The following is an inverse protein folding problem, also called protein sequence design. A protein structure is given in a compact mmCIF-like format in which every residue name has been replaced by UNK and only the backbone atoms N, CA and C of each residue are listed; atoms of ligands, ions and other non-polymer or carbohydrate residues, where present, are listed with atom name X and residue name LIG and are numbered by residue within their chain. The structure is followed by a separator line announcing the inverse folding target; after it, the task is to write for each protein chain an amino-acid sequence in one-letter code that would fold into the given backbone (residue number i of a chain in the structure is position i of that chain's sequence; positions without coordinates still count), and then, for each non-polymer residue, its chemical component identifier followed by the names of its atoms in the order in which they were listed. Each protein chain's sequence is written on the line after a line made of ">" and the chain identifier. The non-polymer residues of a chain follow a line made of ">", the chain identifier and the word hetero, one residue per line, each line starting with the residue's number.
data_IF_207452773157
#
_entry.id   IF_207452773157
#
_cell.length_a   1.000
_cell.length_b   1.000
_cell.length_c   1.000
_cell.angle_alpha   90.00
_cell.angle_beta   90.00
_cell.angle_gamma   90.00
#
_symmetry.space_group_name_H-M   'P 1'
#
loop_
_entity.id
_entity.type
_entity.pdbx_description
1 polymer ?
#
# COMPACT_ATOMS: atom_id res chain seq x y z
N UNK A 1 -6.96 -5.94 -14.19
CA UNK A 1 -7.04 -7.37 -13.40
C UNK A 1 -7.05 -6.52 -11.92
N UNK A 2 -7.94 -7.20 -10.62
CA UNK A 2 -7.77 -6.93 -9.50
C UNK A 2 -6.64 -6.94 -8.79
N UNK A 3 -6.25 -6.44 -7.76
CA UNK A 3 -5.29 -6.92 -6.85
C UNK A 3 -4.77 -8.35 -6.53
N UNK A 4 -6.29 -9.19 -6.29
CA UNK A 4 -6.57 -10.91 -5.84
C UNK A 4 -5.86 -11.69 -7.24
N UNK A 5 -6.63 -11.25 -8.32
CA UNK A 5 -6.33 -11.66 -9.46
C UNK A 5 -4.59 -11.53 -9.79
N UNK A 6 -3.96 -10.78 -9.56
CA UNK A 6 -2.37 -10.72 -9.81
C UNK A 6 -2.17 -11.39 -8.44
N UNK A 7 -2.38 -11.17 -7.76
CA UNK A 7 -1.65 -12.31 -6.04
C UNK A 7 -1.95 -13.58 -6.94
N UNK A 8 -3.09 -14.10 -7.30
CA UNK A 8 -3.39 -15.43 -7.49
C UNK A 8 -2.35 -15.68 -8.48
N UNK A 9 -2.25 -15.14 -9.44
CA UNK A 9 -0.95 -15.58 -10.90
C UNK A 9 0.13 -15.79 -10.70
N UNK A 10 0.57 -14.60 -9.26
CA UNK A 10 2.33 -14.59 -8.73
C UNK A 10 2.47 -16.13 -7.79
N UNK A 11 1.37 -16.56 -6.87
CA UNK A 11 1.47 -17.09 -5.95
C UNK A 11 0.59 -18.79 -6.15
N UNK A 12 -0.33 -18.03 -6.79
CA UNK A 12 -1.66 -19.40 -6.42
C UNK A 12 -2.51 -19.00 -5.39
N UNK A 13 -2.28 -18.52 -5.06
CA UNK A 13 -3.68 -17.90 -3.53
C UNK A 13 -4.67 -17.27 -4.20
N UNK A 14 -5.83 -18.79 -3.47
CA UNK A 14 -6.79 -18.18 -3.93
C UNK A 14 -8.01 -17.15 -3.12
N UNK A 15 -6.96 -16.63 -2.01
CA UNK A 15 -7.88 -15.86 -0.54
C UNK A 15 -8.42 -14.67 -1.27
N UNK A 16 -7.57 -14.16 -2.37
CA UNK A 16 -9.04 -13.02 -3.01
C UNK A 16 -9.16 -13.05 -3.99
N UNK A 17 -9.10 -14.11 -4.84
CA UNK A 17 -9.35 -14.61 -6.26
C UNK A 17 -10.70 -15.05 -6.37
N UNK A 18 -11.22 -14.16 -7.24
CA UNK A 18 -12.93 -13.99 -7.47
C UNK A 18 -12.75 -14.48 -9.06
N UNK A 19 -12.89 -15.58 -9.22
CA UNK A 19 -13.16 -15.71 -11.00
C UNK A 19 -14.12 -15.22 -11.54
N UNK A 20 -14.17 -15.25 -12.59
CA UNK A 20 -15.66 -14.48 -13.83
C UNK A 20 -16.05 -12.41 -12.98
N UNK A 21 -15.00 -12.16 -11.94
CA UNK A 21 -14.82 -10.73 -11.53
C UNK A 21 -13.39 -10.52 -11.40
N UNK A 22 -13.02 -10.89 -12.21
CA UNK A 22 -11.21 -10.61 -12.76
C UNK A 22 -10.89 -9.22 -12.78
N UNK A 23 -11.87 -8.50 -13.19
CA UNK A 23 -12.16 -6.96 -13.04
C UNK A 23 -12.90 -5.58 -12.45
N UNK A 24 -13.47 -6.60 -11.26
CA UNK A 24 -14.40 -5.90 -10.50
C UNK A 24 -13.58 -5.15 -9.25
N UNK A 25 -13.18 -4.44 -8.70
CA UNK A 25 -12.12 -3.96 -7.95
C UNK A 25 -13.36 -3.54 -6.82
N UNK A 26 -13.16 -4.47 -5.57
CA UNK A 26 -14.39 -4.43 -4.13
C UNK A 26 -13.45 -2.32 -3.87
N UNK A 27 -15.15 -1.86 -3.35
CA UNK A 27 -15.19 -0.65 -3.18
C UNK A 27 -14.30 -0.37 -1.95
N UNK A 28 -13.44 -1.03 -1.20
CA UNK A 28 -12.93 -0.98 -0.01
C UNK A 28 -11.02 -0.85 -0.46
N UNK A 29 -10.83 -1.20 -1.53
CA UNK A 29 -9.75 -1.68 -1.98
C UNK A 29 -9.81 -0.41 -2.68
N UNK A 30 -10.24 0.25 -3.62
CA UNK A 30 -10.20 2.00 -4.01
C UNK A 30 -9.99 2.45 -3.02
N UNK A 31 -11.36 2.66 -1.76
CA UNK A 31 -11.00 3.14 -0.80
C UNK A 31 -9.53 3.53 -0.01
N UNK A 32 -9.24 2.22 0.18
CA UNK A 32 -7.64 2.14 1.16
C UNK A 32 -6.75 2.62 -0.37
N UNK A 33 -6.54 2.49 -1.35
CA UNK A 33 -5.61 2.81 -2.16
C UNK A 33 -5.45 4.72 -2.23
N UNK A 34 -7.12 5.26 -2.01
CA UNK A 34 -7.22 6.78 -2.13
C UNK A 34 -6.82 7.55 -0.71
N UNK A 35 -6.55 6.71 0.61
CA UNK A 35 -6.36 7.23 1.86
C UNK A 35 -4.79 7.00 2.20
N UNK A 36 -4.32 6.73 0.92
CA UNK A 36 -2.82 6.67 1.26
C UNK A 36 -2.32 8.11 0.40
N UNK A 37 -1.36 8.85 0.99
CA UNK A 37 -1.08 10.56 0.85
C UNK A 37 -0.62 10.65 -0.28
N UNK A 38 0.00 9.75 -0.51
CA UNK A 38 0.85 9.23 -2.03
C UNK A 38 0.43 9.35 -3.04
N UNK A 39 -0.53 8.81 -3.47
CA UNK A 39 -1.27 9.25 -4.54
C UNK A 39 -2.28 10.62 -4.25
N UNK A 40 -1.72 11.64 -3.78
CA UNK A 40 -1.95 13.14 -3.31
C UNK A 40 -1.00 13.93 -4.16
N UNK A 41 0.26 13.25 -4.76
CA UNK A 41 1.38 14.07 -4.67
C UNK A 41 2.13 14.15 -3.79
N UNK A 42 2.08 13.73 -2.31
CA UNK A 42 3.03 13.75 -1.46
C UNK A 42 4.20 12.55 -1.42
N UNK A 43 5.28 12.65 -1.02
CA UNK A 43 6.36 11.66 -0.79
C UNK A 43 5.87 11.91 1.00
N UNK A 44 6.05 10.30 1.30
CA UNK A 44 6.22 10.11 2.77
C UNK A 44 7.46 8.97 3.25
N UNK A 45 8.11 9.76 3.37
CA UNK A 45 9.34 8.58 3.62
C UNK A 45 9.55 8.53 5.34
N UNK A 46 10.61 7.22 5.63
CA UNK A 46 10.71 7.07 7.12
C UNK A 46 9.16 6.57 7.77
N UNK A 47 8.68 5.90 7.01
CA UNK A 47 7.02 5.00 7.12
C UNK A 47 7.36 4.03 8.55
N UNK A 48 8.43 3.21 8.21
CA UNK A 48 8.60 2.09 9.29
C UNK A 48 10.14 2.71 9.91
N UNK A 49 10.51 2.73 10.88
CA UNK A 49 12.08 1.92 11.65
C UNK A 49 11.93 0.63 12.29
N UNK A 50 13.22 0.06 11.87
CA UNK A 50 13.73 -1.05 12.71
C UNK A 50 14.17 -0.45 14.12
N UNK A 51 13.81 -0.67 15.90
CA UNK A 51 14.59 -0.24 16.83
C UNK A 51 15.72 -0.75 16.78
N UNK A 52 16.02 -2.21 16.48
CA UNK A 52 17.79 -3.04 16.73
C UNK A 52 17.57 -3.63 15.09
N UNK A 53 18.29 -3.73 14.80
CA UNK A 53 19.00 -4.76 13.46
C UNK A 53 19.07 -5.74 13.69
N UNK A 54 18.78 -6.75 15.24
CA UNK A 54 18.67 -7.79 15.50
C UNK A 54 17.33 -8.60 15.28
N UNK A 55 16.31 -7.50 15.51
CA UNK A 55 14.55 -7.70 15.50
C UNK A 55 14.42 -7.72 13.95
N UNK A 56 13.54 -8.96 13.79
CA UNK A 56 13.22 -8.80 12.08
C UNK A 56 11.62 -8.06 12.04
N UNK A 57 11.34 -7.71 13.15
CA UNK A 57 9.81 -6.58 13.32
C UNK A 57 10.45 -5.15 13.13
N UNK A 58 9.47 -4.71 12.08
CA UNK A 58 9.47 -2.90 12.19
C UNK A 58 8.39 -2.42 13.17
N UNK A 59 8.51 -1.30 13.65
CA UNK A 59 7.39 -0.57 13.76
C UNK A 59 7.19 0.76 13.15
N UNK A 60 5.81 0.95 13.47
CA UNK A 60 5.34 2.14 12.20
C UNK A 60 5.43 3.89 13.24
N UNK A 61 6.39 4.20 12.48
CA UNK A 61 6.79 5.37 12.74
C UNK A 61 5.43 6.98 13.08
N UNK A 62 5.43 7.53 14.31
CA UNK A 62 4.68 8.93 14.48
C UNK A 62 4.82 9.44 13.34
N UNK A 63 3.71 10.37 12.55
CA UNK A 63 3.41 11.03 11.56
C UNK A 63 4.95 12.33 11.78
N UNK A 64 5.63 13.11 13.03
CA UNK A 64 6.08 13.87 13.00
C UNK A 64 7.36 13.70 12.79
N UNK A 65 7.94 11.81 12.88
CA UNK A 65 9.19 11.32 12.61
C UNK A 65 8.98 11.15 11.14
N UNK A 66 7.65 11.34 10.58
CA UNK A 66 7.61 10.72 8.63
C UNK A 66 8.37 11.94 8.36
N UNK A 67 9.06 11.77 7.20
CA UNK A 67 9.84 13.38 6.21
C UNK A 67 8.70 13.20 5.33
N UNK A 68 7.42 13.65 5.31
CA UNK A 68 6.60 14.30 4.56
C UNK A 68 7.10 15.33 3.55
N UNK A 69 6.88 15.10 2.37
CA UNK A 69 7.41 16.50 1.04
C UNK A 69 6.54 16.47 0.16
N UNK A 70 5.43 17.51 -0.18
CA UNK A 70 4.56 17.99 -0.22
C UNK A 70 4.77 18.25 -1.80
N UNK A 71 3.67 17.95 -2.85
CA UNK A 71 4.18 18.16 -3.86
C UNK A 71 5.08 17.32 -4.80
N UNK A 72 5.78 16.70 -4.48
CA UNK A 72 6.71 15.96 -5.28
C UNK A 72 6.69 15.67 -6.56
N UNK A 73 5.41 15.19 -6.55
CA UNK A 73 4.92 15.05 -8.32
C UNK A 73 3.35 15.01 -7.98
N UNK A 74 2.94 14.89 -9.55
CA UNK A 74 1.85 15.12 -9.83
C UNK A 74 0.86 13.85 -9.17
N UNK A 75 -0.07 14.66 -8.89
CA UNK A 75 -1.19 13.72 -8.87
C UNK A 75 -1.92 12.18 -9.30
N UNK A 76 -1.70 11.24 -8.81
CA UNK A 76 -2.17 9.71 -9.50
C UNK A 76 -3.43 9.88 -10.12
#
# INVERSE_FOLDING_TARGET
>A
PTPGTLEYRRTGSTRRYHPGYECKWATNTVVHLLENREYTGCLVNFKTEKPSYKLKHSIENPPEKQAVFENHHEPI
#
